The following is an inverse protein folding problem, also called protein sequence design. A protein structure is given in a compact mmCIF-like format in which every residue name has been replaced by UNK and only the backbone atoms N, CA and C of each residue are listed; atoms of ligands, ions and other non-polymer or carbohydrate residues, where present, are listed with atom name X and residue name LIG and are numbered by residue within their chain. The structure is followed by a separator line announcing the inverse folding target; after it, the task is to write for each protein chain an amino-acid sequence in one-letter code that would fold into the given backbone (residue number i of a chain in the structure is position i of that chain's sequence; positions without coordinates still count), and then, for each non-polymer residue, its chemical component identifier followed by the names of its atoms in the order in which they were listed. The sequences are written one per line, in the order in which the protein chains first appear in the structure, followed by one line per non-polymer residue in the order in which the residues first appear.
data_IF_270570513245
#
_entry.id   IF_270570513245
#
_cell.length_a   1.000
_cell.length_b   1.000
_cell.length_c   1.000
_cell.angle_alpha   90.00
_cell.angle_beta   90.00
_cell.angle_gamma   90.00
#
_symmetry.space_group_name_H-M   'P 1'
#
loop_
_entity.id
_entity.type
_entity.pdbx_description
1 polymer ?
#
# COMPACT_ATOMS: atom_id res chain seq x y z
N UNK A 1 3.66 22.64 -17.10
CA UNK A 1 2.32 22.29 -16.58
C UNK A 1 2.04 21.12 -16.09
N UNK A 2 2.12 19.95 -15.14
CA UNK A 2 1.64 19.10 -14.96
C UNK A 2 -0.04 18.98 -15.09
N UNK A 3 -0.45 18.07 -15.88
CA UNK A 3 -2.44 18.28 -15.81
C UNK A 3 -2.32 17.48 -14.72
N UNK A 4 -3.46 18.03 -13.84
CA UNK A 4 -4.63 17.34 -12.33
C UNK A 4 -4.56 15.72 -13.15
N UNK A 5 -4.17 14.67 -12.88
CA UNK A 5 -4.24 13.07 -12.59
C UNK A 5 -5.53 13.36 -13.00
N UNK A 6 -6.91 13.17 -14.23
CA UNK A 6 -8.21 12.61 -14.31
C UNK A 6 -8.76 11.08 -14.19
N UNK A 7 -7.46 10.32 -13.98
CA UNK A 7 -7.78 9.31 -13.71
C UNK A 7 -7.15 8.51 -12.26
N UNK A 8 -8.24 7.71 -11.39
CA UNK A 8 -7.59 7.11 -10.38
C UNK A 8 -6.85 5.95 -10.70
N UNK A 9 -5.54 6.07 -9.99
CA UNK A 9 -5.03 4.86 -10.38
C UNK A 9 -5.07 3.87 -9.50
N UNK A 10 -4.37 2.54 -9.48
CA UNK A 10 -4.76 1.49 -8.62
C UNK A 10 -3.45 0.46 -9.31
N UNK A 11 -2.29 0.23 -8.46
CA UNK A 11 -1.54 -0.55 -8.05
C UNK A 11 -1.36 -1.48 -7.25
N UNK A 12 -0.91 -3.25 -7.76
CA UNK A 12 -0.62 -3.72 -7.23
C UNK A 12 0.83 -3.88 -6.72
N UNK A 13 0.96 -4.10 -5.11
CA UNK A 13 2.77 -4.44 -4.80
C UNK A 13 2.76 -5.75 -4.39
N UNK A 14 3.29 -6.64 -4.69
CA UNK A 14 3.05 -7.55 -4.87
C UNK A 14 4.77 -8.71 -4.62
N UNK A 15 5.05 -9.96 -4.16
CA UNK A 15 5.98 -10.02 -4.03
C UNK A 15 6.58 -11.30 -2.67
N UNK A 16 7.36 -12.13 -2.71
CA UNK A 16 7.76 -13.74 -1.70
C UNK A 16 7.44 -12.87 -0.24
N UNK A 17 6.76 -13.71 0.60
CA UNK A 17 6.75 -13.30 2.31
C UNK A 17 8.25 -12.67 2.78
N UNK A 18 8.27 -12.09 3.28
CA UNK A 18 9.23 -11.20 3.65
C UNK A 18 9.89 -10.48 2.65
N UNK A 19 9.78 -9.93 1.51
CA UNK A 19 9.69 -9.19 0.79
C UNK A 19 10.41 -7.63 1.09
N UNK A 20 9.36 -7.16 2.07
CA UNK A 20 9.26 -5.66 2.46
C UNK A 20 8.36 -4.99 2.34
N UNK A 21 7.35 -5.54 1.27
CA UNK A 21 6.55 -4.83 0.51
C UNK A 21 5.27 -4.05 1.16
N UNK A 22 4.79 -4.45 2.77
CA UNK A 22 4.49 -4.07 3.43
C UNK A 22 5.16 -2.65 3.75
N UNK A 23 6.41 -2.37 4.03
CA UNK A 23 7.37 -1.13 4.32
C UNK A 23 7.21 -0.24 3.38
N UNK A 24 7.80 -0.83 1.99
CA UNK A 24 7.47 -0.05 0.91
C UNK A 24 6.49 0.29 0.92
N UNK A 25 5.00 -0.05 0.69
CA UNK A 25 3.84 0.67 1.13
C UNK A 25 3.40 1.76 2.49
N UNK A 26 4.23 1.31 3.27
CA UNK A 26 4.33 2.41 4.26
C UNK A 26 5.07 3.68 4.15
N UNK A 27 6.56 3.60 3.82
CA UNK A 27 7.28 4.55 3.01
C UNK A 27 6.23 5.60 1.98
N UNK A 28 5.94 4.89 0.91
CA UNK A 28 4.45 5.34 -0.03
C UNK A 28 3.52 6.17 1.00
N UNK A 29 3.20 5.45 1.81
CA UNK A 29 2.04 6.80 2.53
C UNK A 29 2.60 7.57 3.18
N UNK A 30 3.58 7.35 4.14
CA UNK A 30 4.03 8.43 4.87
C UNK A 30 4.53 9.76 4.07
N UNK A 31 4.81 9.23 2.81
CA UNK A 31 5.62 10.35 2.15
C UNK A 31 4.79 11.14 1.33
N UNK A 32 2.87 10.47 0.94
CA UNK A 32 2.04 10.71 -0.33
C UNK A 32 1.29 11.45 0.83
N UNK A 33 1.65 11.05 2.01
CA UNK A 33 0.09 11.74 2.91
C UNK A 33 -0.25 13.51 2.61
N UNK A 34 0.83 13.95 2.96
CA UNK A 34 0.91 15.35 2.77
C UNK A 34 0.66 16.45 1.99
N UNK A 35 0.41 15.17 0.31
CA UNK A 35 -0.37 15.61 -0.61
C UNK A 35 -1.92 15.55 -0.51
N UNK A 36 -2.55 14.73 0.18
CA UNK A 36 -3.92 14.32 0.39
C UNK A 36 -4.45 15.13 1.59
N UNK A 37 -5.84 15.68 1.49
CA UNK A 37 -6.26 15.58 2.32
C UNK A 37 -6.83 14.46 2.93
N UNK A 38 -7.76 13.75 1.98
CA UNK A 38 -7.39 12.16 2.47
C UNK A 38 -6.76 11.32 2.42
N UNK A 39 -6.68 10.74 3.54
CA UNK A 39 -5.69 9.72 3.50
C UNK A 39 -6.26 8.71 4.65
N UNK A 40 -5.73 6.83 3.57
CA UNK A 40 -6.21 5.83 4.86
C UNK A 40 -4.93 4.66 4.64
N UNK A 41 -4.52 4.42 5.24
CA UNK A 41 -3.68 3.23 5.58
C UNK A 41 -4.72 2.21 6.43
N UNK A 42 -5.10 1.01 5.67
CA UNK A 42 -6.15 -0.38 6.16
C UNK A 42 -5.79 -1.77 5.93
N UNK A 43 -5.37 -2.24 6.69
CA UNK A 43 -4.92 -3.35 7.15
C UNK A 43 -6.40 -4.60 7.74
N UNK A 44 -6.09 -5.96 6.71
CA UNK A 44 -7.45 -6.66 7.90
C UNK A 44 -6.51 -7.23 9.01
N UNK A 45 -7.24 -6.93 10.02
CA UNK A 45 -6.84 -7.40 10.84
C UNK A 45 -8.01 -8.63 11.73
N UNK A 46 -8.94 -8.90 10.77
CA UNK A 46 -10.06 -9.83 11.48
C UNK A 46 -9.70 -11.38 11.18
N UNK A 47 -9.64 -11.72 12.44
CA UNK A 47 -8.58 -13.34 12.01
C UNK A 47 -9.38 -14.36 11.09
N UNK A 48 -8.41 -15.22 10.51
CA UNK A 48 -8.79 -15.97 9.39
C UNK A 48 -10.08 -17.13 9.60
N UNK A 49 -10.30 -16.93 11.54
CA UNK A 49 -11.10 -18.23 11.56
C UNK A 49 -12.56 -17.75 11.80
N UNK A 50 -12.84 -16.83 11.14
CA UNK A 50 -14.60 -16.11 10.75
C UNK A 50 -15.05 -16.73 9.60
N UNK A 51 -16.71 -17.49 9.69
CA UNK A 51 -17.37 -17.45 8.92
C UNK A 51 -17.03 -16.38 7.25
N UNK A 52 -16.82 -16.52 5.91
CA UNK A 52 -16.36 -15.31 5.08
C UNK A 52 -17.33 -14.47 4.74
N UNK A 53 -18.47 -14.52 5.19
CA UNK A 53 -20.13 -13.71 4.90
C UNK A 53 -19.55 -12.75 6.03
N UNK A 54 -19.58 -13.18 7.29
CA UNK A 54 -19.64 -12.27 8.73
C UNK A 54 -18.79 -11.66 8.73
N UNK A 55 -17.47 -12.44 8.05
CA UNK A 55 -15.73 -11.20 7.92
C UNK A 55 -15.84 -10.57 7.11
N UNK A 56 -16.45 -10.44 5.93
CA UNK A 56 -16.78 -9.38 4.92
C UNK A 56 -18.03 -8.32 5.32
N UNK A 57 -18.87 -8.24 6.00
CA UNK A 57 -19.11 -7.66 6.54
C UNK A 57 -18.83 -6.86 7.80
N UNK A 58 -17.94 -7.44 8.28
CA UNK A 58 -17.10 -6.88 9.61
C UNK A 58 -16.16 -5.89 8.96
N UNK A 59 -15.24 -6.22 7.96
CA UNK A 59 -14.11 -5.88 7.19
C UNK A 59 -15.03 -4.72 6.72
N UNK A 60 -16.21 -4.65 5.91
CA UNK A 60 -16.66 -3.26 5.37
C UNK A 60 -17.01 -2.31 6.31
N UNK A 61 -17.85 -2.70 7.40
CA UNK A 61 -17.94 -1.84 8.86
C UNK A 61 -16.74 -0.99 9.52
N UNK A 62 -15.78 -1.59 9.58
CA UNK A 62 -14.73 -1.18 9.74
C UNK A 62 -13.95 -0.09 8.81
N UNK A 63 -13.98 -0.56 7.45
CA UNK A 63 -13.56 0.27 6.22
C UNK A 63 -14.23 1.64 6.33
N UNK A 64 -15.14 1.66 6.06
CA UNK A 64 -16.66 2.08 6.26
C UNK A 64 -16.44 3.71 7.22
N UNK A 65 -16.35 2.62 8.33
CA UNK A 65 -15.80 3.51 10.16
C UNK A 65 -14.72 4.68 9.76
N UNK A 66 -13.46 3.62 8.88
CA UNK A 66 -12.21 4.92 8.71
C UNK A 66 -12.49 5.98 7.53
N UNK A 67 -13.33 5.22 6.83
CA UNK A 67 -13.49 6.51 6.06
C UNK A 67 -14.13 7.57 5.85
N UNK A 68 -15.12 7.05 7.02
CA UNK A 68 -16.17 8.78 7.26
C UNK A 68 -15.17 9.34 7.91
N UNK A 69 -14.25 8.58 9.01
CA UNK A 69 -13.49 9.97 9.86
C UNK A 69 -12.68 10.52 8.60
N UNK A 70 -11.82 10.25 7.94
CA UNK A 70 -11.17 10.86 6.77
C UNK A 70 -12.37 11.83 5.90
N UNK A 71 -13.42 11.62 5.79
CA UNK A 71 -13.85 13.17 4.93
C UNK A 71 -15.44 13.41 5.56
N UNK A 72 -14.44 13.94 7.07
CA UNK A 72 -16.39 14.36 8.11
C UNK A 72 -16.22 16.05 7.66
N UNK A 73 -15.63 16.27 6.28
CA UNK A 73 -16.26 18.03 5.86
C UNK A 73 -15.78 17.60 4.06
N UNK A 74 -16.94 18.55 4.12
CA UNK A 74 -17.50 18.40 2.23
C UNK A 74 -16.27 18.62 1.15
N UNK A 75 -15.42 19.45 2.00
CA UNK A 75 -14.27 19.71 1.29
C UNK A 75 -13.14 18.62 0.82
N UNK A 76 -13.28 17.80 2.11
CA UNK A 76 -13.04 16.33 2.47
C UNK A 76 -13.51 15.26 1.05
N UNK A 77 -14.94 15.62 1.82
CA UNK A 77 -15.54 14.42 0.93
C UNK A 77 -15.00 13.90 -0.95
N UNK A 78 -14.96 15.84 -1.54
CA UNK A 78 -14.85 15.86 -2.52
C UNK A 78 -12.87 16.17 -3.01
N UNK A 79 -12.64 15.50 -2.12
CA UNK A 79 -11.10 15.56 -1.96
C UNK A 79 -10.26 14.42 -2.89
N UNK A 80 -9.34 13.88 -3.42
CA UNK A 80 -8.65 12.89 -3.71
C UNK A 80 -7.79 11.85 -2.76
N UNK A 81 -8.24 10.84 -2.75
CA UNK A 81 -7.95 10.38 -1.83
C UNK A 81 -6.29 9.37 -2.00
N UNK A 82 -5.69 9.37 -0.74
CA UNK A 82 -4.10 8.17 -1.04
C UNK A 82 -5.34 6.88 -0.11
N UNK A 83 -5.03 5.64 -0.29
CA UNK A 83 -5.44 4.36 -0.10
C UNK A 83 -4.08 3.28 -0.17
N UNK A 84 -4.26 3.08 1.01
CA UNK A 84 -2.94 1.78 0.71
C UNK A 84 -4.03 0.63 1.79
N UNK A 85 -4.16 -0.55 1.19
CA UNK A 85 -4.96 -2.14 1.83
C UNK A 85 -3.63 -2.75 1.75
N UNK A 86 -3.58 -3.60 2.64
CA UNK A 86 -2.56 -4.30 3.44
C UNK A 86 -2.95 -5.51 3.91
N UNK A 87 -2.60 -6.55 4.36
CA UNK A 87 -2.63 -7.79 5.04
C UNK A 87 -3.76 -8.63 4.32
N UNK A 88 -4.17 -8.31 2.98
CA UNK A 88 -5.54 -9.10 2.78
C UNK A 88 -5.01 -10.23 1.75
N UNK A 89 -5.71 -11.40 2.54
CA UNK A 89 -5.14 -13.23 1.95
C UNK A 89 -6.61 -13.59 0.86
N UNK A 90 -7.15 -13.11 0.93
CA UNK A 90 -8.81 -13.11 -0.11
C UNK A 90 -9.04 -11.97 -0.67
N UNK A 91 -9.17 -12.34 -2.24
CA UNK A 91 -9.27 -11.47 -2.81
C UNK A 91 -10.52 -10.64 -3.28
N UNK A 92 -11.70 -11.68 -2.68
CA UNK A 92 -13.06 -11.31 -2.62
C UNK A 92 -13.54 -10.18 -1.25
N UNK A 93 -12.38 -10.63 -0.11
CA UNK A 93 -12.45 -9.06 0.45
C UNK A 93 -11.95 -8.13 0.38
N UNK A 94 -10.97 -7.63 -0.53
CA UNK A 94 -10.77 -6.79 -1.55
C UNK A 94 -11.93 -6.47 -2.17
N UNK A 95 -12.36 -7.36 -2.62
CA UNK A 95 -13.67 -6.64 -3.96
C UNK A 95 -14.30 -6.08 -3.12
N UNK A 96 -14.80 -6.69 -2.10
CA UNK A 96 -16.20 -5.97 -1.24
C UNK A 96 -15.88 -4.77 -0.74
N UNK A 97 -14.08 -4.11 -0.04
CA UNK A 97 -14.51 -2.77 0.35
C UNK A 97 -14.22 -1.99 -1.06
N UNK A 98 -14.12 -2.11 -2.18
CA UNK A 98 -14.78 -1.39 -3.02
C UNK A 98 -15.73 -1.33 -3.25
N UNK A 99 -16.78 -2.01 -3.04
CA UNK A 99 -18.39 -1.85 -2.76
C UNK A 99 -19.29 -0.96 -4.49
N UNK A 100 -19.91 0.28 -4.00
CA UNK A 100 -19.70 1.18 -4.62
C UNK A 100 -18.47 2.23 -4.66
N UNK A 101 -18.00 2.70 -5.85
CA UNK A 101 -16.68 3.31 -5.56
C UNK A 101 -17.12 4.89 -5.20
N UNK A 102 -18.31 5.15 -4.98
CA UNK A 102 -18.85 6.73 -4.68
C UNK A 102 -17.70 7.42 -4.05
N UNK A 103 -17.19 6.67 -3.15
CA UNK A 103 -16.41 7.39 -2.30
C UNK A 103 -14.47 7.49 -2.41
N UNK A 104 -14.55 7.15 -3.95
CA UNK A 104 -13.60 7.10 -4.82
C UNK A 104 -13.67 8.12 -5.52
N UNK A 105 -12.93 9.77 -5.14
CA UNK A 105 -13.00 11.22 -5.90
C UNK A 105 -11.64 10.61 -7.29
N UNK A 106 -12.14 11.44 -8.72
CA UNK A 106 -11.17 11.05 -9.92
C UNK A 106 -9.50 11.60 -9.30
N UNK A 107 -8.47 10.91 -9.43
CA UNK A 107 -7.19 11.48 -9.24
C UNK A 107 -6.00 11.09 -7.80
N UNK A 108 -7.53 10.16 -7.19
CA UNK A 108 -7.22 9.07 -6.30
C UNK A 108 -6.03 8.25 -6.33
N UNK A 109 -5.31 7.58 -6.33
CA UNK A 109 -4.28 6.36 -5.61
C UNK A 109 -4.69 5.51 -4.77
N UNK A 110 -4.08 4.16 -5.03
CA UNK A 110 -4.98 3.28 -4.68
C UNK A 110 -3.44 2.03 -4.55
N UNK A 111 -3.14 2.40 -3.51
CA UNK A 111 -2.16 0.82 -3.33
C UNK A 111 -2.31 -0.56 -3.05
N UNK A 112 -2.07 -2.07 -3.17
CA UNK A 112 -3.04 -3.07 -2.53
C UNK A 112 -1.62 -3.56 -2.37
N UNK A 113 -1.38 -4.06 -1.56
CA UNK A 113 -0.43 -4.83 -0.86
C UNK A 113 -0.61 -6.17 -0.69
N UNK A 114 -0.26 -7.11 -1.94
CA UNK A 114 -0.34 -8.74 -1.47
C UNK A 114 0.70 -9.58 -1.75
N UNK A 115 0.43 -10.93 -0.86
CA UNK A 115 1.90 -11.94 -1.59
C UNK A 115 1.99 -12.62 -2.75
N UNK A 116 0.17 -12.48 -3.24
CA UNK A 116 0.53 -13.47 -4.61
C UNK A 116 -0.28 -12.49 -5.46
N UNK A 117 0.14 -12.31 -6.75
CA UNK A 117 -0.34 -11.73 -8.21
C UNK A 117 -1.87 -11.92 -8.20
N UNK A 118 -2.52 -13.42 -7.78
CA UNK A 118 -3.86 -13.77 -7.94
C UNK A 118 -4.31 -12.99 -7.56
N UNK A 119 -4.18 -12.06 -5.98
CA UNK A 119 -5.03 -11.48 -5.02
C UNK A 119 -5.52 -9.86 -6.00
N UNK A 120 -4.30 -9.33 -6.83
CA UNK A 120 -4.54 -8.37 -7.21
C UNK A 120 -4.88 -8.19 -8.79
N UNK A 121 -4.56 -9.79 -9.80
CA UNK A 121 -5.00 -9.61 -10.83
C UNK A 121 -6.23 -9.34 -11.35
N UNK A 122 -6.61 -8.42 -12.48
CA UNK A 122 -7.52 -7.99 -13.09
C UNK A 122 -8.64 -6.74 -12.22
N UNK A 123 -8.06 -6.44 -10.87
CA UNK A 123 -8.21 -5.89 -9.89
C UNK A 123 -7.35 -3.98 -10.13
N UNK A 124 -6.28 -4.18 -10.83
CA UNK A 124 -5.36 -3.57 -10.27
C UNK A 124 -5.22 -2.76 -11.75
N UNK A 125 -4.64 -1.19 -12.24
CA UNK A 125 -4.11 -0.76 -13.40
C UNK A 125 -2.72 -1.22 -13.75
N UNK A 126 -2.29 -1.61 -12.96
CA UNK A 126 -0.12 -1.88 -13.18
C UNK A 126 -0.07 -3.01 -11.86
N UNK A 127 0.89 -3.32 -11.51
CA UNK A 127 1.21 -4.61 -10.81
C UNK A 127 2.88 -4.29 -10.79
N UNK A 128 3.41 -3.86 -9.40
CA UNK A 128 4.64 -3.90 -9.04
C UNK A 128 5.09 -5.26 -7.79
N UNK A 129 6.38 -5.80 -8.80
CA UNK A 129 6.79 -7.21 -8.61
C UNK A 129 8.24 -6.67 -7.51
N UNK A 130 7.61 -6.62 -6.24
CA UNK A 130 9.18 -6.35 -5.14
C UNK A 130 10.25 -7.15 -5.61
N UNK A 131 11.37 -6.61 -5.86
CA UNK A 131 12.56 -7.79 -6.08
C UNK A 131 13.27 -8.12 -4.65
N UNK A 132 13.83 -9.36 -4.72
CA UNK A 132 14.62 -9.90 -3.78
C UNK A 132 15.43 -8.81 -3.64
N UNK A 133 15.86 -9.47 -2.46
CA UNK A 133 17.27 -8.54 -1.86
C UNK A 133 18.60 -9.71 -2.96
N UNK A 134 19.65 -9.06 -3.41
CA UNK A 134 20.82 -9.37 -3.56
C UNK A 134 21.85 -9.78 -2.50
N UNK A 135 22.74 -10.40 -2.87
CA UNK A 135 23.39 -11.30 -1.79
C UNK A 135 24.21 -10.17 -1.02
N UNK A 136 25.03 -9.16 -1.22
CA UNK A 136 25.67 -7.74 -0.78
C UNK A 136 24.36 -7.25 -0.39
N UNK A 137 23.02 -7.04 -0.54
CA UNK A 137 21.62 -6.88 0.31
C UNK A 137 21.71 -7.25 1.34
N UNK A 138 21.39 -8.41 1.06
CA UNK A 138 20.89 -9.66 2.24
C UNK A 138 21.74 -9.65 3.41
N UNK A 139 23.29 -10.09 3.51
CA UNK A 139 24.36 -9.59 3.90
C UNK A 139 24.22 -8.30 4.67
N UNK A 140 23.77 -7.46 4.30
CA UNK A 140 24.02 -6.24 4.93
C UNK A 140 22.28 -6.19 5.75
N UNK A 141 21.41 -6.26 5.49
CA UNK A 141 20.14 -6.56 6.14
C UNK A 141 20.44 -7.12 7.55
N UNK A 142 21.13 -8.53 6.84
CA UNK A 142 21.42 -9.47 8.25
C UNK A 142 22.41 -9.05 9.62
N UNK A 143 23.20 -8.18 9.05
CA UNK A 143 24.27 -7.39 9.72
C UNK A 143 23.34 -6.72 10.69
N UNK A 144 22.46 -5.34 9.88
CA UNK A 144 21.92 -4.27 10.77
C UNK A 144 21.25 -4.63 11.82
N UNK A 145 20.12 -6.44 11.54
CA UNK A 145 19.04 -6.35 12.22
C UNK A 145 20.04 -7.65 13.51
N UNK A 146 20.66 -8.23 13.19
CA UNK A 146 21.57 -9.44 13.98
C UNK A 146 22.75 -8.70 15.31
N UNK A 147 23.60 -7.34 14.26
CA UNK A 147 24.52 -7.09 14.91
C UNK A 147 24.35 -5.62 15.37
N UNK A 148 23.39 -4.72 14.93
CA UNK A 148 23.07 -3.33 14.90
C UNK A 148 24.57 -2.48 14.36
N UNK A 149 25.18 -2.75 13.70
CA UNK A 149 26.45 -2.40 13.40
C UNK A 149 26.63 -1.09 12.63
N UNK A 150 27.38 0.08 13.17
CA UNK A 150 26.74 1.13 12.88
C UNK A 150 27.50 1.73 11.88
N UNK A 151 29.05 1.04 11.51
CA UNK A 151 29.30 1.37 9.74
C UNK A 151 28.62 0.46 8.75
N UNK A 152 27.64 -0.28 8.81
CA UNK A 152 26.57 -1.33 8.47
C UNK A 152 25.49 -0.13 8.12
N UNK A 153 25.21 0.19 8.97
CA UNK A 153 23.67 1.23 9.50
C UNK A 153 24.28 2.65 8.28
N UNK A 154 25.46 3.06 8.39
CA UNK A 154 25.24 3.99 7.30
C UNK A 154 25.16 3.51 6.12
N UNK A 155 26.03 2.43 5.17
CA UNK A 155 26.27 1.34 4.24
C UNK A 155 24.56 1.50 3.81
N UNK A 156 23.56 0.51 4.98
CA UNK A 156 22.80 -0.15 4.62
C UNK A 156 21.66 1.23 4.35
N UNK A 157 21.71 2.06 5.43
CA UNK A 157 20.68 3.71 5.51
C UNK A 157 20.91 4.23 4.13
N UNK A 158 22.19 3.97 3.43
CA UNK A 158 22.06 4.76 2.33
C UNK A 158 21.82 3.80 1.18
N UNK A 159 22.70 2.61 1.02
CA UNK A 159 22.24 2.24 -0.10
C UNK A 159 20.51 1.31 -0.01
N UNK A 160 20.36 0.87 0.92
CA UNK A 160 18.87 0.11 1.46
C UNK A 160 17.59 1.11 1.02
N UNK A 161 17.92 2.65 1.86
CA UNK A 161 17.17 3.70 1.46
C UNK A 161 17.37 4.31 -0.04
N UNK A 162 18.66 4.40 -1.11
CA UNK A 162 18.22 4.67 -2.51
C UNK A 162 17.63 3.65 -3.10
N UNK A 163 17.57 2.64 -3.26
CA UNK A 163 16.66 1.02 -3.04
C UNK A 163 15.28 0.94 -2.90
N UNK A 164 15.20 1.51 -1.88
CA UNK A 164 13.82 1.88 -1.51
C UNK A 164 13.16 3.16 -2.16
N UNK A 165 14.80 4.25 -2.22
CA UNK A 165 13.76 4.99 -2.84
C UNK A 165 13.60 4.97 -4.52
N UNK A 166 14.32 4.76 -5.14
CA UNK A 166 14.01 4.02 -5.86
C UNK A 166 13.15 2.72 -6.58
N UNK A 167 12.42 1.76 -5.61
CA UNK A 167 11.60 0.77 -5.99
C UNK A 167 10.10 2.05 -5.37
N UNK A 168 10.44 3.11 -4.59
CA UNK A 168 8.88 4.36 -4.44
C UNK A 168 8.96 4.69 -5.46
N UNK A 169 10.00 5.53 -6.02
CA UNK A 169 9.98 6.33 -7.62
C UNK A 169 9.09 5.65 -8.46
N UNK A 170 9.06 4.32 -8.49
CA UNK A 170 8.41 3.24 -9.42
C UNK A 170 7.31 3.31 -8.93
N UNK A 171 6.72 3.01 -7.66
CA UNK A 171 5.42 3.20 -7.23
C UNK A 171 4.55 4.25 -7.91
N UNK A 172 5.48 5.56 -6.97
CA UNK A 172 4.86 6.78 -7.46
C UNK A 172 5.18 7.20 -8.52
N UNK A 173 5.89 6.48 -9.58
CA UNK A 173 5.28 6.49 -11.49
C UNK A 173 4.17 5.67 -11.87
N UNK A 174 4.39 4.74 -11.01
CA UNK A 174 2.68 3.78 -11.66
C UNK A 174 1.84 4.74 -11.46
N UNK A 175 1.63 5.46 -10.52
CA UNK A 175 0.52 6.10 -9.14
C UNK A 175 0.28 7.52 -10.53
N UNK A 176 1.17 7.75 -11.31
CA UNK A 176 1.02 9.25 -11.84
C UNK A 176 -0.29 9.19 -12.63
#
# INVERSE_FOLDING_TARGET
MMGIPTHTRLVGVVGMKGSGKTNLAEMFFEEGKCYFLRHLFFRDKIGKNMESGAKRDLLVQQFQKNLLKISNTEEKINSKLLLVLDDFSDKEDIICLFGDRGWITPGSKIVIVASDKSLVEGLVDDTYVVPGLNEKEGLACLSYHAFGDVITRYFLTRYSFLKTREIYKDIKNLTK
#
